data_IF_646320150712
#
_entry.id   IF_646320150712
#
_cell.length_a   1.000
_cell.length_b   1.000
_cell.length_c   1.000
_cell.angle_alpha   90.00
_cell.angle_beta   90.00
_cell.angle_gamma   90.00
#
_symmetry.space_group_name_H-M   'P 1'
#
loop_
_entity.id
_entity.type
_entity.pdbx_description
1 polymer ?
#
# COMPACT_ATOMS: atom_id res chain seq x y z
N UNK A 1 -14.32 -13.25 11.78
CA UNK A 1 -13.65 -12.30 12.14
C UNK A 1 -13.08 -12.42 10.99
N UNK A 2 -13.11 -11.17 10.45
CA UNK A 2 -11.27 -10.99 9.48
C UNK A 2 -10.23 -11.35 9.93
N UNK A 3 -9.31 -11.99 9.21
CA UNK A 3 -8.17 -12.00 9.77
C UNK A 3 -7.02 -11.07 10.08
N UNK A 4 -6.72 -10.66 11.14
CA UNK A 4 -5.51 -9.31 10.96
C UNK A 4 -4.36 -9.75 10.04
N UNK A 5 -3.88 -9.02 9.81
CA UNK A 5 -2.78 -8.66 8.73
C UNK A 5 -1.89 -7.70 8.65
N UNK A 6 -0.45 -7.60 8.62
CA UNK A 6 0.03 -6.50 7.84
C UNK A 6 0.21 -6.83 6.48
N UNK A 7 0.61 -5.96 5.72
CA UNK A 7 0.50 -5.71 4.24
C UNK A 7 1.90 -4.79 3.81
N UNK A 8 2.65 -5.68 3.41
CA UNK A 8 3.96 -4.70 2.70
C UNK A 8 3.94 -4.37 1.52
N UNK A 9 4.67 -3.31 1.54
CA UNK A 9 4.33 -2.21 0.24
C UNK A 9 5.81 -2.78 -0.64
N UNK A 10 5.57 -2.73 -1.80
CA UNK A 10 6.86 -3.04 -2.33
C UNK A 10 7.33 -1.77 -3.19
N UNK A 11 9.01 -1.79 -2.40
CA UNK A 11 9.27 -0.61 -3.18
C UNK A 11 10.35 -1.14 -4.61
N UNK A 12 10.28 -0.57 -5.61
CA UNK A 12 11.13 -1.26 -6.74
C UNK A 12 12.35 -0.98 -6.75
N UNK A 13 13.43 -1.58 -7.81
CA UNK A 13 14.83 -1.47 -7.72
C UNK A 13 15.58 -1.19 -8.61
N UNK A 14 16.28 -0.28 -8.66
CA UNK A 14 17.06 0.14 -9.99
C UNK A 14 18.47 0.04 -10.11
N UNK A 15 19.05 -0.42 -11.38
CA UNK A 15 20.03 -0.85 -11.52
C UNK A 15 20.45 0.74 -12.58
N UNK A 16 21.12 1.53 -12.42
CA UNK A 16 21.21 2.89 -12.65
C UNK A 16 19.86 3.39 -13.19
N UNK A 17 19.33 3.87 -14.27
CA UNK A 17 18.36 4.72 -14.56
C UNK A 17 16.48 3.09 -14.93
N UNK A 18 17.34 1.90 -14.77
CA UNK A 18 16.73 0.92 -15.22
C UNK A 18 16.17 0.25 -14.21
N UNK A 19 14.53 -0.16 -13.98
CA UNK A 19 13.95 -0.81 -13.05
C UNK A 19 14.41 -2.27 -13.13
N UNK A 20 14.99 -2.51 -12.27
CA UNK A 20 15.80 -4.28 -12.24
C UNK A 20 14.44 -4.93 -10.86
N UNK A 21 14.24 -5.92 -11.82
CA UNK A 21 12.89 -7.07 -11.27
C UNK A 21 13.58 -8.22 -10.58
N UNK A 22 15.11 -8.76 -10.42
CA UNK A 22 15.54 -9.60 -9.99
C UNK A 22 15.39 -9.85 -8.17
N UNK A 23 16.13 -8.28 -8.21
CA UNK A 23 16.54 -8.16 -6.56
C UNK A 23 14.41 -7.62 -6.25
N UNK A 24 13.85 -7.51 -6.81
CA UNK A 24 12.70 -7.34 -6.57
C UNK A 24 12.38 -8.68 -6.27
N UNK A 25 12.20 -9.68 -7.01
CA UNK A 25 11.89 -11.55 -6.75
C UNK A 25 12.34 -12.10 -5.67
N UNK A 26 13.45 -11.37 -5.46
CA UNK A 26 14.23 -12.04 -4.43
C UNK A 26 13.65 -11.72 -2.85
N UNK A 27 13.91 -9.99 -2.49
CA UNK A 27 12.98 -9.56 -1.77
C UNK A 27 11.68 -10.00 -1.45
N UNK A 28 10.57 -9.89 -2.71
CA UNK A 28 9.45 -10.67 -2.46
C UNK A 28 9.35 -12.33 -1.84
N UNK A 29 10.22 -13.05 -2.15
CA UNK A 29 10.85 -14.37 -1.52
C UNK A 29 10.99 -14.21 -0.33
N UNK A 30 11.72 -13.47 -0.09
CA UNK A 30 12.39 -13.19 1.22
C UNK A 30 11.16 -12.74 2.15
N UNK A 31 10.26 -11.82 2.22
CA UNK A 31 8.65 -11.55 2.62
C UNK A 31 8.12 -12.59 3.55
N UNK A 32 8.10 -13.70 2.15
CA UNK A 32 6.99 -14.58 2.07
C UNK A 32 7.73 -15.76 2.80
N UNK A 33 9.26 -16.43 2.77
CA UNK A 33 9.83 -17.07 3.85
C UNK A 33 9.82 -16.59 5.04
N UNK A 34 9.56 -14.91 5.78
CA UNK A 34 10.04 -14.39 6.69
C UNK A 34 8.50 -14.09 7.22
N UNK A 35 6.95 -15.00 6.54
CA UNK A 35 5.66 -14.57 7.39
C UNK A 35 4.23 -13.31 7.00
N UNK A 36 5.35 -13.34 6.00
CA UNK A 36 4.45 -11.74 5.30
C UNK A 36 3.53 -12.79 4.23
N UNK A 37 2.11 -12.47 4.58
CA UNK A 37 1.19 -13.03 3.48
C UNK A 37 0.25 -12.08 2.35
N UNK A 38 1.00 -10.90 2.79
CA UNK A 38 0.27 -9.76 1.94
C UNK A 38 1.12 -8.60 1.42
N UNK A 39 1.30 -8.68 0.27
CA UNK A 39 1.81 -7.74 -0.38
C UNK A 39 1.27 -6.63 -1.10
N UNK A 40 1.79 -5.39 -1.50
CA UNK A 40 0.67 -4.59 -2.27
C UNK A 40 2.10 -3.34 -3.33
N UNK A 41 1.57 -2.82 -4.42
CA UNK A 41 2.19 -1.61 -4.83
C UNK A 41 1.19 -0.83 -4.61
N UNK A 42 1.90 0.46 -3.99
CA UNK A 42 1.36 1.90 -4.19
C UNK A 42 1.97 2.77 -4.51
N UNK A 43 1.59 3.88 -4.55
CA UNK A 43 1.89 5.35 -5.54
C UNK A 43 3.29 5.78 -5.00
N UNK A 44 3.04 5.70 -3.49
CA UNK A 44 4.28 6.25 -2.31
C UNK A 44 5.42 5.17 -2.42
N UNK A 45 5.36 4.21 -2.28
CA UNK A 45 6.50 3.30 -1.53
C UNK A 45 7.37 2.08 -3.27
N UNK A 46 6.10 2.36 -3.81
CA UNK A 46 6.11 1.73 -5.02
C UNK A 46 7.04 2.64 -6.31
N UNK A 47 6.57 4.15 -5.94
CA UNK A 47 7.06 5.01 -6.49
C UNK A 47 6.36 5.02 -7.98
N UNK A 48 5.60 4.86 -8.37
CA UNK A 48 4.36 4.76 -9.45
C UNK A 48 4.68 6.92 -10.57
N UNK A 49 5.16 7.64 -9.68
CA UNK A 49 5.81 9.17 -10.38
C UNK A 49 7.11 9.01 -11.09
N UNK A 50 7.63 7.61 -10.77
CA UNK A 50 9.21 7.21 -11.45
C UNK A 50 9.11 6.70 -12.75
N UNK A 51 7.94 5.65 -12.85
CA UNK A 51 7.77 4.36 -13.81
C UNK A 51 6.81 4.89 -14.40
N UNK A 52 7.39 4.35 -15.61
CA UNK A 52 6.47 4.17 -16.90
C UNK A 52 5.34 3.28 -16.69
N UNK A 53 4.02 3.07 -17.01
CA UNK A 53 2.89 2.31 -17.46
C UNK A 53 3.64 0.63 -17.46
N UNK A 54 4.55 0.48 -18.47
CA UNK A 54 5.02 -0.91 -18.65
C UNK A 54 6.18 -1.13 -17.44
N UNK A 55 6.44 -0.27 -16.90
CA UNK A 55 7.12 -0.46 -15.62
C UNK A 55 6.67 -1.03 -14.63
N UNK A 56 5.83 -0.25 -14.37
CA UNK A 56 4.72 -0.95 -13.50
C UNK A 56 4.31 -2.44 -13.69
N UNK A 57 3.69 -2.39 -14.97
CA UNK A 57 3.80 -4.20 -15.60
C UNK A 57 4.86 -4.82 -14.92
N UNK A 58 5.82 -4.29 -15.38
CA UNK A 58 6.90 -5.79 -15.11
C UNK A 58 6.84 -5.65 -13.53
N UNK A 59 7.02 -4.55 -12.59
CA UNK A 59 7.40 -4.85 -11.18
C UNK A 59 5.94 -5.48 -10.48
N UNK A 60 4.64 -5.23 -11.34
CA UNK A 60 3.83 -5.91 -10.55
C UNK A 60 3.51 -7.58 -11.14
N UNK A 61 4.29 -7.99 -12.11
CA UNK A 61 4.02 -9.34 -12.71
C UNK A 61 5.47 -10.12 -12.21
N UNK A 62 6.54 -9.03 -11.66
CA UNK A 62 7.71 -9.90 -11.33
C UNK A 62 7.22 -9.87 -9.55
N UNK A 63 6.27 -9.32 -8.97
CA UNK A 63 5.80 -10.54 -7.45
C UNK A 63 4.59 -11.24 -7.79
N UNK A 64 3.77 -11.10 -8.50
CA UNK A 64 2.59 -12.05 -9.25
C UNK A 64 3.60 -13.49 -9.46
N UNK A 65 4.45 -13.12 -9.82
CA UNK A 65 5.16 -14.67 -9.91
C UNK A 65 6.22 -15.20 -8.86
N UNK A 66 6.58 -14.67 -8.08
CA UNK A 66 6.84 -14.74 -7.02
C UNK A 66 6.69 -14.88 -5.68
N UNK A 67 5.71 -14.55 -5.49
CA UNK A 67 5.37 -13.82 -4.01
C UNK A 67 3.85 -15.10 -4.46
N UNK A 68 3.45 -16.17 -3.29
CA UNK A 68 2.60 -17.13 -3.20
C UNK A 68 1.20 -16.36 -2.70
N UNK A 69 1.48 -15.71 -1.52
CA UNK A 69 0.88 -14.70 -0.72
C UNK A 69 0.19 -14.18 -1.54
N UNK A 70 -1.01 -12.92 -0.76
CA UNK A 70 -1.66 -12.00 -1.39
C UNK A 70 -1.38 -10.95 -1.84
N UNK A 71 -1.17 -10.93 -3.09
CA UNK A 71 -0.85 -9.67 -3.48
C UNK A 71 -1.94 -8.43 -4.46
N UNK A 72 -1.87 -7.02 -4.16
CA UNK A 72 -3.10 -6.18 -4.17
C UNK A 72 -1.72 -4.81 -4.92
N UNK A 73 -2.09 -4.88 -6.13
CA UNK A 73 -1.11 -4.40 -7.18
C UNK A 73 -2.39 -2.49 -7.53
N UNK A 74 -1.35 -2.10 -7.04
CA UNK A 74 -2.02 -0.63 -7.56
C UNK A 74 -1.77 -0.44 -8.75
N UNK A 75 -3.81 0.16 -9.44
CA UNK A 75 -3.44 0.92 -10.37
C UNK A 75 -3.18 2.16 -10.47
N UNK A 76 -2.48 2.69 -11.28
CA UNK A 76 -1.80 4.46 -11.37
C UNK A 76 -3.07 5.14 -11.39
N UNK A 77 -2.71 6.41 -10.83
CA UNK A 77 -3.79 7.31 -10.54
C UNK A 77 -4.24 8.10 -12.26
N UNK A 78 -4.99 7.90 -12.78
CA UNK A 78 -5.09 8.07 -14.59
C UNK A 78 -6.24 8.37 -14.84
N UNK A 79 -6.67 8.70 -16.00
CA UNK A 79 -7.92 8.61 -16.51
C UNK A 79 -8.72 7.53 -16.64
N UNK A 80 -10.15 7.16 -16.01
CA UNK A 80 -10.91 6.03 -16.07
C UNK A 80 -10.61 5.00 -17.14
N UNK A 81 -10.49 5.59 -18.16
CA UNK A 81 -10.06 4.95 -19.69
C UNK A 81 -8.71 4.08 -19.30
N UNK A 82 -7.48 4.82 -19.07
CA UNK A 82 -6.51 4.06 -18.81
C UNK A 82 -6.40 3.11 -17.77
N UNK A 83 -6.78 3.52 -16.39
CA UNK A 83 -7.30 2.64 -15.46
C UNK A 83 -7.81 1.27 -15.81
N UNK A 84 -8.46 1.58 -16.86
CA UNK A 84 -9.71 0.21 -17.09
C UNK A 84 -8.53 -0.76 -18.03
N UNK A 85 -7.89 0.17 -18.88
CA UNK A 85 -6.97 -1.14 -20.28
C UNK A 85 -5.86 -0.94 -19.08
N UNK A 86 -5.44 -1.04 -18.24
CA UNK A 86 -4.00 -1.31 -17.47
C UNK A 86 -4.82 -2.22 -16.66
N UNK A 87 -5.93 -2.08 -15.94
CA UNK A 87 -6.41 -3.98 -14.97
C UNK A 87 -6.60 -5.01 -16.37
N UNK A 88 -7.21 -4.76 -17.64
CA UNK A 88 -7.28 -5.47 -18.26
C UNK A 88 -5.99 -6.40 -18.71
N UNK A 89 -5.10 -5.22 -19.32
CA UNK A 89 -3.68 -5.61 -19.62
C UNK A 89 -2.96 -6.47 -18.36
N UNK A 90 -3.34 -6.20 -16.82
CA UNK A 90 -2.86 -7.03 -16.00
C UNK A 90 -3.45 -8.50 -15.74
N UNK A 91 -4.11 -9.05 -16.75
CA UNK A 91 -5.02 -10.75 -16.80
C UNK A 91 -3.86 -11.61 -17.57
N UNK A 92 -3.41 -10.83 -18.16
CA UNK A 92 -1.63 -11.73 -18.84
C UNK A 92 -0.69 -11.64 -17.66
N UNK A 93 -1.15 -11.89 -16.32
CA UNK A 93 -0.15 -12.26 -15.51
C UNK A 93 -0.75 -12.30 -13.70
N UNK A 94 -2.55 -12.57 -13.70
CA UNK A 94 -3.01 -12.32 -12.97
C UNK A 94 -3.10 -14.13 -12.32
N UNK A 95 -3.29 -14.12 -10.76
CA UNK A 95 -3.86 -15.15 -10.20
C UNK A 95 -4.73 -15.32 -9.33
N UNK A 96 -5.50 -16.44 -8.61
CA UNK A 96 -6.46 -16.09 -8.30
C UNK A 96 -6.52 -15.67 -6.64
N UNK A 97 -4.82 -15.20 -6.07
CA UNK A 97 -4.96 -14.80 -5.06
C UNK A 97 -4.43 -13.29 -5.26
N UNK A 98 -4.67 -12.64 -6.69
CA UNK A 98 -4.51 -11.27 -6.92
C UNK A 98 -5.33 -10.45 -7.01
N UNK A 99 -4.88 -9.12 -6.66
CA UNK A 99 -6.03 -8.12 -6.30
C UNK A 99 -5.84 -7.12 -7.03
N UNK A 100 -6.64 -5.78 -7.41
CA UNK A 100 -6.07 -4.70 -8.04
C UNK A 100 -6.64 -3.75 -7.02
N UNK A 101 -5.67 -2.40 -6.58
CA UNK A 101 -6.12 -1.16 -6.21
C UNK A 101 -6.58 0.17 -6.82
N UNK A 102 -7.54 0.32 -7.29
CA UNK A 102 -7.93 1.87 -7.54
C UNK A 102 -7.18 2.76 -7.09
N UNK A 103 -5.93 3.45 -7.45
CA UNK A 103 -5.56 4.49 -7.06
C UNK A 103 -6.13 5.73 -7.15
N UNK A 104 -6.92 6.65 -6.62
CA UNK A 104 -7.16 8.29 -6.66
C UNK A 104 -6.82 8.93 -8.27
N UNK A 105 -8.01 9.59 -9.18
CA UNK A 105 -7.29 10.41 -9.82
C UNK A 105 -7.08 11.90 -9.75
N UNK A 106 -5.96 12.41 -10.10
CA UNK A 106 -4.95 13.44 -10.03
C UNK A 106 -6.09 14.82 -8.93
N UNK A 107 -7.54 14.47 -9.87
CA UNK A 107 -8.56 15.47 -9.36
C UNK A 107 -9.86 14.58 -9.63
N UNK A 108 -11.32 14.83 -9.02
CA UNK A 108 -12.61 14.89 -9.54
C UNK A 108 -13.66 15.83 -9.12
N UNK A 109 -14.67 15.89 -9.64
CA UNK A 109 -15.86 16.83 -9.90
C UNK A 109 -16.56 16.87 -8.71
N UNK A 110 -16.96 15.48 -8.81
CA UNK A 110 -18.25 15.30 -7.43
C UNK A 110 -18.36 13.69 -7.04
N UNK A 111 -19.10 13.26 -6.33
CA UNK A 111 -18.65 11.98 -5.67
C UNK A 111 -19.43 10.95 -6.58
N UNK A 112 -20.35 11.35 -7.51
CA UNK A 112 -20.64 10.39 -8.31
C UNK A 112 -20.03 9.79 -9.91
N UNK A 113 -18.65 10.90 -9.67
CA UNK A 113 -17.78 10.66 -10.71
C UNK A 113 -16.87 9.49 -10.12
N UNK A 114 -16.52 9.56 -8.99
CA UNK A 114 -15.82 8.93 -8.24
C UNK A 114 -16.15 7.27 -8.22
N UNK A 115 -17.71 7.62 -8.10
CA UNK A 115 -17.98 6.04 -8.19
C UNK A 115 -17.96 5.52 -9.28
N UNK A 116 -18.61 5.82 -10.40
CA UNK A 116 -18.38 5.50 -11.83
C UNK A 116 -16.76 5.31 -11.98
N UNK A 117 -15.71 6.38 -11.78
CA UNK A 117 -14.64 5.83 -12.14
C UNK A 117 -14.15 4.51 -11.56
N UNK A 118 -14.18 3.75 -9.90
CA UNK A 118 -14.17 3.29 -9.18
C UNK A 118 -14.56 1.57 -10.04
N UNK A 119 -16.25 1.90 -10.26
CA UNK A 119 -17.10 0.85 -10.72
C UNK A 119 -16.72 0.08 -11.58
N UNK A 120 -15.98 1.27 -12.66
CA UNK A 120 -15.60 0.95 -14.32
C UNK A 120 -14.62 0.16 -14.43
N UNK A 121 -13.22 0.28 -13.29
CA UNK A 121 -12.41 -0.25 -12.86
C UNK A 121 -12.41 -1.80 -12.56
N UNK A 122 -13.71 -2.31 -11.63
CA UNK A 122 -14.01 -3.01 -10.86
C UNK A 122 -14.58 -3.98 -12.03
N UNK A 123 -15.63 -3.04 -13.01
CA UNK A 123 -15.58 -4.21 -14.32
C UNK A 123 -14.83 -4.20 -15.02
N UNK A 124 -13.83 -3.95 -15.64
CA UNK A 124 -12.85 -4.45 -16.25
C UNK A 124 -12.06 -5.49 -15.32
N UNK A 125 -11.66 -5.12 -14.29
CA UNK A 125 -10.75 -6.22 -13.56
C UNK A 125 -12.06 -7.50 -13.19
N UNK A 126 -13.24 -7.89 -13.53
CA UNK A 126 -14.30 -8.82 -13.28
C UNK A 126 -14.56 -9.15 -11.96
N UNK A 127 -14.44 -7.98 -10.69
CA UNK A 127 -14.91 -8.34 -9.69
C UNK A 127 -14.49 -6.84 -8.59
N UNK A 128 -14.89 -7.63 -7.35
CA UNK A 128 -14.26 -5.95 -6.09
C UNK A 128 -13.12 -5.94 -6.45
N UNK A 129 -12.49 -4.09 -6.22
CA UNK A 129 -11.23 -3.91 -6.20
C UNK A 129 -11.13 -3.14 -4.88
N UNK A 130 -9.55 -3.09 -4.18
CA UNK A 130 -9.34 -2.23 -3.55
C UNK A 130 -9.13 -0.71 -3.63
N UNK A 131 -9.57 0.33 -2.37
CA UNK A 131 -9.90 1.51 -3.35
C UNK A 131 -8.50 2.66 -2.23
N UNK A 132 -7.56 2.79 -3.04
CA UNK A 132 -6.92 3.90 -1.96
C UNK A 132 -7.37 5.57 -1.62
N UNK A 133 -7.51 5.38 -0.29
CA UNK A 133 -9.02 6.71 0.22
C UNK A 133 -7.94 7.85 0.82
N UNK A 134 -7.20 8.40 0.10
CA UNK A 134 -6.03 10.04 0.30
C UNK A 134 -6.71 10.93 0.38
N UNK A 135 -6.19 12.07 0.65
CA UNK A 135 -6.99 13.13 0.40
C UNK A 135 -6.86 13.94 -0.91
N UNK A 136 -7.85 14.19 -1.71
CA UNK A 136 -8.38 14.71 -3.02
C UNK A 136 -8.34 16.07 -3.22
N UNK A 137 -7.78 16.40 -4.54
CA UNK A 137 -8.31 17.90 -5.08
C UNK A 137 -9.75 17.47 -5.91
N UNK A 138 -10.45 18.71 -5.70
CA UNK A 138 -11.93 18.91 -6.34
C UNK A 138 -11.13 19.42 -7.36
N UNK A 139 -11.62 19.24 -9.04
CA UNK A 139 -11.67 19.90 -9.91
C UNK A 139 -12.09 21.61 -9.79
N UNK A 140 -12.88 21.75 -9.26
CA UNK A 140 -13.17 23.03 -8.96
C UNK A 140 -12.40 23.96 -7.90
N UNK A 141 -11.69 23.45 -7.52
CA UNK A 141 -10.74 23.62 -6.69
C UNK A 141 -11.11 23.28 -4.92
N UNK A 142 -10.04 23.56 -4.20
CA UNK A 142 -10.24 22.94 -2.96
C UNK A 142 -9.80 21.04 -2.74
N UNK A 143 -9.90 20.70 -1.51
CA UNK A 143 -9.91 19.50 -0.74
C UNK A 143 -10.94 18.71 -1.00
N UNK A 144 -10.99 17.31 -1.12
CA UNK A 144 -11.95 16.48 -0.17
C UNK A 144 -11.61 15.15 -0.03
N UNK A 145 -12.30 14.95 1.23
CA UNK A 145 -11.84 13.41 1.60
C UNK A 145 -13.10 12.10 1.35
N UNK A 146 -13.18 11.02 1.19
CA UNK A 146 -13.37 10.08 0.99
C UNK A 146 -14.45 9.96 2.44
N UNK A 147 -15.94 9.81 1.98
CA UNK A 147 -17.11 9.47 2.87
C UNK A 147 -17.01 8.12 3.31
N UNK A 148 -17.44 7.92 4.69
CA UNK A 148 -17.85 6.34 4.60
C UNK A 148 -19.53 5.75 4.00
N UNK A 149 -20.18 6.58 3.44
CA UNK A 149 -21.05 6.68 2.48
C UNK A 149 -21.06 6.17 1.35
N UNK A 150 -19.70 7.04 0.81
CA UNK A 150 -19.45 6.73 -0.86
C UNK A 150 -18.67 5.46 -0.84
N UNK A 151 -18.04 4.89 0.19
CA UNK A 151 -16.95 3.58 0.49
C UNK A 151 -18.23 2.48 0.19
N UNK A 152 -19.44 2.85 1.27
CA UNK A 152 -20.38 1.70 1.76
C UNK A 152 -20.87 1.92 0.55
N UNK A 153 -21.36 3.06 -0.07
CA UNK A 153 -22.19 2.41 -1.48
C UNK A 153 -21.61 1.55 -2.62
N UNK A 154 -20.42 1.77 -2.88
CA UNK A 154 -19.19 1.19 -4.12
C UNK A 154 -19.32 -0.76 -3.60
N UNK A 155 -19.16 -0.67 -1.85
CA UNK A 155 -19.54 -1.94 -1.36
C UNK A 155 -20.67 -2.47 -1.25
N UNK A 156 -21.63 -1.95 -1.46
CA UNK A 156 -23.50 -2.59 -1.56
C UNK A 156 -23.52 -2.59 -2.72
N UNK A 157 -22.49 -2.01 -3.95
CA UNK A 157 -22.74 -2.54 -5.46
C UNK A 157 -21.66 -4.09 -6.00
N UNK A 158 -21.35 -4.41 -5.19
CA UNK A 158 -20.22 -5.04 -5.31
C UNK A 158 -19.06 -5.12 -5.94
N UNK A 159 -18.78 -3.43 -5.91
CA UNK A 159 -17.54 -2.91 -6.60
C UNK A 159 -16.04 -2.91 -5.78
N UNK A 160 -16.73 -3.24 -4.29
CA UNK A 160 -15.33 -2.81 -3.30
C UNK A 160 -15.21 -4.19 -2.36
N UNK A 161 -13.60 -4.72 -2.41
CA UNK A 161 -13.40 -5.60 -1.34
C UNK A 161 -12.96 -5.05 -0.39
N UNK A 162 -12.16 -4.12 -0.29
CA UNK A 162 -11.55 -3.20 0.76
C UNK A 162 -10.76 -1.65 0.41
N UNK A 163 -10.30 -0.93 1.34
CA UNK A 163 -9.60 -0.17 1.70
C UNK A 163 -8.11 0.41 2.19
N UNK A 164 -7.54 1.39 1.30
CA UNK A 164 -6.12 1.90 1.79
C UNK A 164 -6.96 3.10 2.79
N UNK A 165 -6.93 3.16 3.94
CA UNK A 165 -7.10 4.02 4.32
C UNK A 165 -5.49 5.32 4.72
N UNK A 166 -5.42 6.31 4.46
CA UNK A 166 -4.40 6.99 4.74
C UNK A 166 -5.11 8.76 4.80
N UNK A 167 -6.16 8.86 5.94
CA UNK A 167 -6.46 9.98 6.30
C UNK A 167 -5.55 10.67 7.25
N UNK A 168 -4.81 12.36 6.90
CA UNK A 168 -3.73 12.84 8.15
C UNK A 168 -4.56 12.73 9.28
N UNK A 169 -6.10 13.36 9.54
CA UNK A 169 -6.10 12.92 11.17
C UNK A 169 -6.45 11.94 11.39
N UNK A 170 -6.28 11.60 12.81
CA UNK A 170 -6.64 10.56 13.25
C UNK A 170 -8.09 10.18 14.30
N UNK A 171 -8.41 11.42 14.30
CA UNK A 171 -9.85 11.59 14.77
C UNK A 171 -10.74 11.54 13.65
N UNK A 172 -11.00 12.07 12.64
CA UNK A 172 -11.07 11.82 11.01
C UNK A 172 -11.26 10.23 10.59
N UNK A 173 -10.03 9.52 10.74
CA UNK A 173 -10.00 8.16 10.31
C UNK A 173 -10.85 7.22 11.51
N UNK A 174 -10.82 7.49 12.59
CA UNK A 174 -11.40 6.74 13.62
C UNK A 174 -12.69 6.64 13.00
N UNK A 175 -13.57 7.82 12.65
CA UNK A 175 -14.75 8.16 12.81
C UNK A 175 -15.18 7.49 11.06
N UNK A 176 -14.14 7.88 10.12
CA UNK A 176 -14.85 7.02 8.96
C UNK A 176 -14.59 5.76 9.26
N UNK A 177 -13.46 4.72 9.33
CA UNK A 177 -13.48 3.54 9.14
C UNK A 177 -14.43 2.78 10.38
N UNK A 178 -14.81 3.54 11.53
CA UNK A 178 -16.32 3.60 12.67
C UNK A 178 -17.42 3.35 11.24
N UNK A 179 -17.71 4.10 10.67
CA UNK A 179 -18.40 4.16 9.66
C UNK A 179 -19.22 3.17 8.82
N UNK A 180 -18.06 2.79 8.57
CA UNK A 180 -17.53 1.08 7.27
C UNK A 180 -18.60 0.54 7.80
N UNK A 181 -19.07 -0.56 6.42
CA UNK A 181 -18.87 -1.56 6.64
C UNK A 181 -18.36 -2.86 7.23
N UNK A 182 -18.84 -3.52 8.21
CA UNK A 182 -17.71 -4.09 9.05
C UNK A 182 -17.22 -5.54 8.31
N UNK A 183 -17.39 -5.85 7.36
CA UNK A 183 -16.85 -6.70 5.58
C UNK A 183 -16.33 -6.01 5.26
N UNK A 184 -15.92 -5.21 4.95
CA UNK A 184 -15.02 -4.59 4.01
C UNK A 184 -13.25 -4.76 4.68
N UNK A 185 -12.76 -4.65 4.20
CA UNK A 185 -11.16 -4.77 4.34
C UNK A 185 -10.62 -3.20 4.42
N UNK A 186 -10.03 -3.27 5.76
CA UNK A 186 -9.55 -2.04 6.04
C UNK A 186 -8.06 -1.83 6.61
N UNK A 187 -7.01 -1.28 5.26
CA UNK A 187 -5.67 -1.36 5.22
C UNK A 187 -5.44 -0.03 6.15
N UNK A 188 -5.12 0.14 7.27
CA UNK A 188 -4.48 1.48 7.43
C UNK A 188 -2.99 1.78 7.41
N UNK A 189 -3.11 2.87 6.70
CA UNK A 189 -1.58 3.56 6.48
C UNK A 189 -0.74 4.75 7.06
N UNK A 190 0.37 5.47 7.07
CA UNK A 190 0.78 6.17 7.69
C UNK A 190 1.33 6.16 9.32
N UNK A 191 1.32 4.67 9.70
CA UNK A 191 1.61 5.05 11.25
C UNK A 191 1.68 3.19 11.94
N UNK A 192 1.68 2.30 10.73
CA UNK A 192 1.72 1.17 10.68
C UNK A 192 1.10 0.33 12.21
N UNK A 193 1.72 -0.29 12.83
CA UNK A 193 1.39 -0.73 14.46
C UNK A 193 0.66 0.09 15.16
N UNK A 194 1.15 1.20 15.49
CA UNK A 194 0.76 2.34 15.88
C UNK A 194 -0.77 2.41 15.73
N UNK A 195 -0.60 3.05 14.41
CA UNK A 195 -2.18 3.37 13.92
C UNK A 195 -3.16 2.53 13.89
N UNK A 196 -2.40 1.15 13.47
CA UNK A 196 -3.64 -0.02 13.82
C UNK A 196 -4.39 -0.34 15.13
N UNK A 197 -2.92 -0.18 16.30
CA UNK A 197 -3.59 -0.55 17.59
C UNK A 197 -4.69 0.49 17.96
N UNK A 198 -4.80 2.00 17.20
CA UNK A 198 -5.63 2.83 17.79
C UNK A 198 -7.17 2.52 17.29
N UNK A 199 -7.08 2.26 15.56
CA UNK A 199 -7.92 2.17 14.96
C UNK A 199 -8.59 0.39 14.85
N UNK A 200 -8.03 -0.46 15.31
CA UNK A 200 -9.08 -1.47 15.31
C UNK A 200 -10.20 -1.35 15.85
N UNK A 201 -10.08 -0.87 17.14
CA UNK A 201 -11.84 -0.96 18.07
C UNK A 201 -12.77 -0.27 16.98
N UNK A 202 -12.33 0.65 15.97
CA UNK A 202 -13.29 1.00 14.95
C UNK A 202 -13.49 0.06 13.92
N UNK A 203 -12.78 -0.89 13.53
CA UNK A 203 -12.85 -2.28 12.64
C UNK A 203 -11.77 -2.09 11.60
N UNK A 204 -10.53 -1.60 11.90
CA UNK A 204 -9.24 -1.62 11.03
C UNK A 204 -8.95 -3.31 11.36
N UNK A 205 -8.63 -3.79 9.86
CA UNK A 205 -8.21 -5.28 10.57
C UNK A 205 -6.96 -5.29 9.84
N UNK A 206 -5.97 -5.11 9.30
CA UNK A 206 -4.76 -4.76 8.36
C UNK A 206 -4.16 -3.64 8.72
N UNK A 207 -2.88 -3.84 8.58
CA UNK A 207 -1.95 -2.17 8.61
C UNK A 207 -0.87 -1.97 7.25
N UNK A 208 -0.67 -1.20 7.26
CA UNK A 208 0.74 -1.30 6.11
C UNK A 208 1.66 -1.14 6.59
N UNK A 209 2.80 -2.14 6.00
CA UNK A 209 3.85 -2.27 7.17
C UNK A 209 5.07 -1.52 7.41
N UNK A 210 5.54 -1.31 8.35
CA UNK A 210 6.72 0.03 8.62
C UNK A 210 7.55 -1.44 9.01
N UNK A 211 7.85 -1.17 10.19
CA UNK A 211 9.52 -2.61 10.32
C UNK A 211 9.48 -3.84 9.86
N UNK A 212 8.35 -4.51 9.55
CA UNK A 212 7.99 -5.46 8.85
C UNK A 212 8.53 -5.27 7.24
N UNK A 213 8.83 -4.26 6.92
CA UNK A 213 9.47 -4.14 5.39
C UNK A 213 10.99 -4.90 5.19
N UNK A 214 11.49 -4.31 6.51
CA UNK A 214 13.13 -5.30 6.99
C UNK A 214 13.37 -6.38 7.84
N UNK A 215 12.06 -6.81 8.63
CA UNK A 215 11.54 -7.87 9.80
C UNK A 215 10.32 -8.28 9.91
N UNK A 216 10.14 -9.20 8.92
CA UNK A 216 8.18 -9.50 8.92
C UNK A 216 7.97 -10.00 10.20
N UNK A 217 8.52 -10.84 10.81
CA UNK A 217 8.39 -11.42 12.02
C UNK A 217 8.24 -10.77 12.90
N UNK A 218 8.58 -9.36 13.11
CA UNK A 218 8.29 -8.65 14.47
C UNK A 218 6.63 -8.14 14.12
N UNK A 219 6.20 -7.81 12.94
CA UNK A 219 4.81 -7.29 12.85
C UNK A 219 3.56 -8.98 12.97
N UNK A 220 4.85 -10.14 12.70
CA UNK A 220 3.88 -11.27 13.14
C UNK A 220 3.59 -11.78 14.25
N UNK A 221 4.64 -11.05 14.82
CA UNK A 221 4.48 -11.30 16.67
C UNK A 221 3.28 -10.40 17.17
N UNK A 222 3.72 -9.50 16.66
CA UNK A 222 2.50 -8.06 17.18
C UNK A 222 1.18 -8.53 17.04
N UNK A 223 0.96 -9.19 15.79
CA UNK A 223 -1.02 -9.68 15.54
C UNK A 223 -0.66 -10.84 16.46
N UNK A 224 -0.19 -11.73 16.76
CA UNK A 224 0.11 -13.05 17.48
C UNK A 224 0.13 -13.11 18.81
N UNK A 225 0.29 -11.80 19.59
CA UNK A 225 0.73 -11.44 21.11
C UNK A 225 -0.25 -11.14 21.69
N UNK A 226 -0.50 -11.17 22.70
CA UNK A 226 -1.68 -10.69 23.91
C UNK A 226 -1.67 -9.11 24.07
N UNK A 227 -2.57 -8.53 23.89
CA UNK A 227 -2.61 -7.12 24.18
C UNK A 227 -1.47 -5.93 25.12
N UNK A 228 -1.27 -6.99 26.39
CA UNK A 228 -0.67 -6.71 27.40
C UNK A 228 1.31 -6.48 26.97
N UNK A 229 1.43 -7.43 25.78
CA UNK A 229 2.78 -6.87 24.89
C UNK A 229 3.29 -5.79 23.98
N UNK A 230 1.87 -5.43 23.67
CA UNK A 230 1.68 -4.70 22.29
C UNK A 230 2.32 -3.27 22.71
N UNK A 231 2.58 -2.80 23.77
CA UNK A 231 3.41 -1.64 24.11
C UNK A 231 4.96 -1.84 23.70
N UNK A 232 5.49 -2.73 24.11
CA UNK A 232 6.96 -3.24 23.83
C UNK A 232 7.15 -3.32 22.14
N UNK A 233 5.93 -3.72 21.03
CA UNK A 233 6.43 -3.70 20.24
C UNK A 233 6.34 -1.93 19.38
N UNK A 234 5.09 -1.22 19.97
CA UNK A 234 5.35 0.36 19.51
C UNK A 234 5.68 1.00 19.84
N UNK A 235 7.10 1.11 21.15
CA UNK A 235 8.33 1.34 21.42
C UNK A 235 9.33 1.06 19.93
N UNK A 236 9.27 -0.29 19.63
CA UNK A 236 10.48 -0.43 19.13
C UNK A 236 10.40 0.22 17.54
N UNK A 237 8.79 0.61 17.32
CA UNK A 237 8.12 0.97 16.09
C UNK A 237 8.58 2.08 16.18
N UNK A 238 8.57 2.64 17.19
CA UNK A 238 9.03 4.54 17.13
C UNK A 238 10.07 4.89 17.43
N UNK A 239 10.74 4.02 17.59
CA UNK A 239 12.66 4.20 17.36
C UNK A 239 12.66 4.12 15.66
N UNK A 240 12.15 3.31 15.46
CA UNK A 240 12.52 2.95 13.91
C UNK A 240 11.90 3.90 13.24
N UNK A 241 10.51 4.48 13.85
CA UNK A 241 10.39 5.72 12.81
C UNK A 241 11.03 7.21 12.80
N UNK A 242 11.15 7.23 14.39
CA UNK A 242 12.11 8.23 14.28
C UNK A 242 13.07 8.23 13.92
N UNK A 243 13.97 7.37 13.44
CA UNK A 243 15.22 7.28 12.88
C UNK A 243 14.70 7.93 11.10
N UNK A 244 13.87 6.92 10.58
CA UNK A 244 14.04 6.37 9.06
C UNK A 244 12.74 8.32 8.88
N UNK A 245 11.95 8.49 9.39
CA UNK A 245 11.15 10.16 9.42
C UNK A 245 12.46 11.03 9.27
N UNK A 246 13.37 11.12 9.98
CA UNK A 246 14.91 12.03 9.62
C UNK A 246 15.29 12.00 8.50
N UNK A 247 15.32 11.20 7.84
CA UNK A 247 15.58 11.13 7.06
C UNK A 247 14.68 11.02 5.63
N UNK A 248 13.57 10.67 5.82
CA UNK A 248 12.46 10.35 4.97
C UNK A 248 12.60 8.93 4.61
N UNK A 249 11.30 8.27 4.32
CA UNK A 249 10.73 7.05 4.60
C UNK A 249 11.24 6.18 3.28
N UNK A 250 10.95 6.77 2.47
CA UNK A 250 11.60 6.21 0.99
C UNK A 250 13.12 6.13 1.02
N UNK A 251 13.63 6.96 1.29
CA UNK A 251 14.77 6.69 1.13
C UNK A 251 15.70 6.06 2.24
N UNK A 252 15.31 6.40 3.30
CA UNK A 252 15.75 5.36 4.72
C UNK A 252 15.62 3.87 4.46
N UNK A 253 14.38 3.68 3.76
CA UNK A 253 13.74 2.23 3.23
C UNK A 253 14.79 1.59 2.66
N UNK A 254 14.44 2.28 1.62
CA UNK A 254 16.21 1.97 0.32
C UNK A 254 17.39 1.41 0.88
N UNK A 255 17.65 2.39 1.56
CA UNK A 255 19.45 2.29 2.04
C UNK A 255 19.05 0.90 3.09
N UNK A 256 18.37 0.89 3.76
CA UNK A 256 18.12 -0.11 4.85
C UNK A 256 17.82 -1.28 3.96
N UNK A 257 17.09 -1.22 3.17
CA UNK A 257 17.09 -2.63 2.30
C UNK A 257 18.15 -3.34 1.34
N UNK A 258 19.31 -1.85 1.09
CA UNK A 258 20.61 -2.04 0.48
C UNK A 258 21.39 -2.91 1.80
N UNK A 259 21.78 -2.08 2.59
CA UNK A 259 22.50 -3.04 3.69
C UNK A 259 22.48 -4.14 3.99
N UNK A 260 21.15 -4.45 4.33
CA UNK A 260 20.28 -6.00 4.45
C UNK A 260 20.51 -6.74 3.31
N UNK A 261 21.02 -6.52 2.18
CA UNK A 261 21.22 -6.82 0.85
C UNK A 261 20.02 -7.80 0.37
N UNK A 262 19.28 -7.38 0.55
CA UNK A 262 17.83 -7.22 0.41
C UNK A 262 17.38 -6.85 -0.81
N UNK A 263 17.72 -5.81 -1.38
CA UNK A 263 17.76 -5.04 -2.88
C UNK A 263 19.31 -4.16 -3.07
N UNK A 264 19.52 -4.15 -4.21
CA UNK A 264 20.76 -4.01 -4.57
C UNK A 264 21.17 -2.76 -4.85
N UNK A 265 20.26 -1.74 -4.96
CA UNK A 265 20.42 -0.64 -6.39
C UNK A 265 20.04 0.83 -5.46
N UNK A 266 20.56 2.09 -6.47
CA UNK A 266 21.00 3.14 -6.08
C UNK A 266 18.78 3.85 -6.22
N UNK A 267 18.93 4.87 -6.02
CA UNK A 267 17.55 5.38 -5.91
C UNK A 267 17.18 5.89 -7.95
N UNK A 268 16.25 5.88 -7.95
CA UNK A 268 16.21 6.75 -9.52
C UNK A 268 15.81 8.10 -9.04
N UNK A 269 16.42 8.84 -10.07
CA UNK A 269 16.35 10.52 -10.53
C UNK A 269 14.69 11.05 -10.97
N UNK A 270 14.33 11.84 -9.76
CA UNK A 270 14.71 13.20 -8.90
C UNK A 270 14.60 12.36 -7.40
N UNK A 271 14.57 11.25 -6.68
CA UNK A 271 15.10 10.80 -5.95
C UNK A 271 16.07 10.86 -4.99
N UNK A 272 16.67 11.49 -3.83
CA UNK A 272 18.25 11.59 -3.30
C UNK A 272 18.76 10.34 -2.69
N UNK A 273 19.93 10.10 -2.91
CA UNK A 273 20.64 8.74 -2.41
C UNK A 273 21.02 9.63 -0.87
N UNK A 274 20.73 8.62 0.55
CA UNK A 274 21.19 9.22 1.79
C UNK A 274 22.82 9.66 1.92
N UNK A 275 23.33 10.40 2.27
CA UNK A 275 25.23 10.30 2.91
C UNK A 275 25.17 9.63 3.42
N UNK A 276 26.43 9.27 3.33
CA UNK A 276 26.97 8.60 3.82
C UNK A 276 27.00 8.47 5.56
N UNK A 277 26.94 9.44 6.30
CA UNK A 277 26.72 9.66 7.56
C UNK A 277 25.15 9.52 8.16
N UNK A 278 24.56 9.68 6.85
CA UNK A 278 22.88 9.50 7.72
C UNK A 278 22.59 8.08 7.16
N UNK A 279 23.30 7.30 6.36
CA UNK A 279 23.53 5.96 6.30
C UNK A 279 24.00 4.93 7.62
N UNK A 280 25.03 5.67 7.93
CA UNK A 280 25.49 5.08 9.19
C UNK A 280 24.69 5.09 10.55
N UNK A 281 23.67 6.16 10.47
CA UNK A 281 22.86 6.32 11.69
C UNK A 281 21.96 5.21 11.66
#
# INVERSE_FOLDING_TARGET
MVDKKFVVAIPPSYFVESLETESTSEYVKYLHDNSATTVMTTAGTSQFNLLSTKEIHQLNQSIVDNFDGVSILGVPGCSTKDACNFVEDTEQYRKHNTHVMALYPDRFYDKNTIIEHVSRISDAWGGPVYLHTPKMRKGTGGDWDYTAEVVNELYHTDKLAGIKEEHSDLSASYNFVAGLNKHIDVIVAGGSMRRFNYLESAGANAFLSGIGNLFPEIETKFLNSHHDWYESFLQQETKFFNTFLKYGWHASLRSALKLLELTCFNNRSPWPELSADAEFE
#
